data_IF_872524849875
#
_entry.id   IF_872524849875
#
_cell.length_a   1.000
_cell.length_b   1.000
_cell.length_c   1.000
_cell.angle_alpha   90.00
_cell.angle_beta   90.00
_cell.angle_gamma   90.00
#
_symmetry.space_group_name_H-M   'P 1'
#
loop_
_entity.id
_entity.type
_entity.pdbx_description
1 polymer ?
#
# COMPACT_ATOMS: atom_id res chain seq x y z
N UNK A 1 -11.93 -33.31 -44.85
CA UNK A 1 -11.96 -32.78 -43.64
C UNK A 1 -13.77 -31.88 -43.02
N UNK A 2 -14.60 -32.47 -42.11
CA UNK A 2 -15.70 -32.03 -42.43
C UNK A 2 -15.60 -30.20 -41.76
N UNK A 3 -16.56 -30.00 -42.11
CA UNK A 3 -16.66 -28.09 -41.44
C UNK A 3 -17.03 -28.37 -39.78
N UNK A 4 -17.73 -29.46 -39.23
CA UNK A 4 -17.34 -29.72 -37.73
C UNK A 4 -16.10 -29.91 -37.27
N UNK A 5 -15.51 -30.70 -37.84
CA UNK A 5 -13.78 -30.38 -37.21
C UNK A 5 -13.60 -29.29 -37.19
N UNK A 6 -13.56 -28.43 -38.07
CA UNK A 6 -12.89 -27.36 -38.23
C UNK A 6 -13.55 -26.45 -36.81
N UNK A 7 -14.87 -26.47 -36.52
CA UNK A 7 -15.84 -25.82 -35.86
C UNK A 7 -15.00 -26.16 -34.60
N UNK A 8 -14.67 -27.25 -34.22
CA UNK A 8 -14.48 -27.96 -33.03
C UNK A 8 -13.23 -27.41 -32.47
N UNK A 9 -12.34 -27.14 -33.77
CA UNK A 9 -10.67 -27.16 -33.38
C UNK A 9 -11.13 -25.49 -33.03
N UNK A 10 -11.46 -24.25 -33.57
CA UNK A 10 -11.72 -22.91 -33.58
C UNK A 10 -12.41 -22.94 -32.01
N UNK A 11 -13.20 -23.66 -31.76
CA UNK A 11 -13.78 -23.19 -30.41
C UNK A 11 -13.32 -23.87 -29.28
N UNK A 12 -12.14 -24.97 -29.48
CA UNK A 12 -11.07 -25.46 -28.55
C UNK A 12 -10.03 -23.95 -28.07
N UNK A 13 -9.49 -23.87 -29.63
CA UNK A 13 -8.33 -22.97 -29.81
C UNK A 13 -8.87 -21.26 -28.74
N UNK A 14 -10.17 -21.30 -28.97
CA UNK A 14 -10.20 -19.89 -28.71
C UNK A 14 -10.73 -19.84 -26.92
N UNK A 15 -11.31 -20.98 -26.60
CA UNK A 15 -11.39 -21.35 -25.13
C UNK A 15 -9.84 -21.37 -24.59
N UNK A 16 -9.24 -21.55 -25.04
CA UNK A 16 -7.52 -21.94 -24.14
C UNK A 16 -7.34 -20.62 -24.73
N UNK A 17 -7.24 -19.84 -25.45
CA UNK A 17 -6.87 -18.18 -25.50
C UNK A 17 -7.51 -17.45 -24.49
N UNK A 18 -8.84 -17.77 -24.04
CA UNK A 18 -9.83 -16.95 -23.34
C UNK A 18 -8.68 -16.96 -22.45
N UNK A 19 -8.76 -18.19 -21.84
CA UNK A 19 -8.46 -18.88 -20.44
C UNK A 19 -6.93 -18.26 -20.15
N UNK A 20 -6.24 -18.26 -20.85
CA UNK A 20 -4.84 -17.93 -20.89
C UNK A 20 -4.87 -16.23 -20.93
N UNK A 21 -6.29 -15.55 -21.76
CA UNK A 21 -5.85 -14.24 -21.33
C UNK A 21 -6.24 -13.70 -20.15
N UNK A 22 -7.32 -14.60 -19.45
CA UNK A 22 -8.11 -14.47 -18.06
C UNK A 22 -6.95 -14.77 -17.24
N UNK A 23 -6.18 -15.62 -17.25
CA UNK A 23 -5.20 -15.89 -16.31
C UNK A 23 -4.01 -14.67 -16.48
N UNK A 24 -3.83 -14.35 -17.42
CA UNK A 24 -2.53 -13.34 -17.56
C UNK A 24 -2.71 -11.80 -17.07
N UNK A 25 -4.54 -11.99 -16.93
CA UNK A 25 -4.89 -10.39 -16.48
C UNK A 25 -5.33 -10.72 -15.01
N UNK A 26 -5.36 -11.77 -14.11
CA UNK A 26 -5.27 -11.60 -12.82
C UNK A 26 -3.52 -11.51 -12.47
N UNK A 27 -2.64 -12.42 -13.24
CA UNK A 27 -1.80 -12.23 -12.74
C UNK A 27 -0.92 -10.53 -12.89
N UNK A 28 -1.62 -10.07 -13.84
CA UNK A 28 -0.99 -8.44 -14.02
C UNK A 28 -1.75 -7.55 -12.92
N UNK A 29 -3.41 -8.20 -12.77
CA UNK A 29 -3.84 -7.22 -11.25
C UNK A 29 -3.41 -7.67 -9.70
N UNK A 30 -2.69 -8.44 -9.93
CA UNK A 30 -1.63 -9.34 -8.51
C UNK A 30 -0.04 -8.41 -8.81
N UNK A 31 0.48 -8.07 -9.55
CA UNK A 31 1.70 -7.85 -10.04
C UNK A 31 1.27 -6.02 -9.69
N UNK A 32 0.49 -5.66 -10.59
CA UNK A 32 -0.06 -4.14 -9.58
C UNK A 32 -0.75 -3.93 -8.30
N UNK A 33 -1.15 -4.99 -7.66
CA UNK A 33 -1.33 -4.90 -5.98
C UNK A 33 0.24 -4.78 -5.51
N UNK A 34 0.93 -5.95 -5.95
CA UNK A 34 1.87 -6.02 -5.05
C UNK A 34 3.30 -4.72 -5.39
N UNK A 35 2.99 -4.15 -6.36
CA UNK A 35 3.63 -3.11 -6.55
C UNK A 35 3.44 -1.78 -6.18
N UNK A 36 1.76 -1.23 -5.38
CA UNK A 36 1.11 -0.48 -4.87
C UNK A 36 1.95 -0.74 -3.68
N UNK A 37 1.44 -1.92 -3.09
CA UNK A 37 2.16 -2.47 -1.64
C UNK A 37 3.14 -1.73 -1.30
N UNK A 38 4.58 -2.10 -2.21
CA UNK A 38 5.85 -1.98 -2.17
C UNK A 38 6.13 -0.83 -2.06
N UNK A 39 5.24 0.14 -2.85
CA UNK A 39 5.36 2.07 -3.00
C UNK A 39 4.64 2.23 -1.41
N UNK A 40 3.54 1.83 -1.16
CA UNK A 40 2.76 2.74 0.29
C UNK A 40 4.37 2.42 1.71
N UNK A 41 4.91 0.74 1.35
CA UNK A 41 6.21 0.34 2.59
C UNK A 41 6.88 1.32 2.07
N UNK A 42 7.56 1.59 0.88
CA UNK A 42 8.85 2.73 0.37
C UNK A 42 8.67 4.05 1.23
N UNK A 43 7.33 4.23 0.92
CA UNK A 43 6.79 5.54 1.72
C UNK A 43 6.70 6.10 2.59
N UNK A 44 6.59 4.79 3.41
CA UNK A 44 6.02 4.86 4.87
C UNK A 44 7.60 4.78 5.71
N UNK A 45 8.72 3.46 5.14
CA UNK A 45 9.85 3.47 5.52
C UNK A 45 10.81 4.94 5.72
N UNK A 46 10.95 5.74 4.23
CA UNK A 46 11.05 6.82 4.21
C UNK A 46 11.05 8.02 4.77
N UNK A 47 9.75 8.20 5.43
CA UNK A 47 9.17 9.08 5.85
C UNK A 47 9.96 8.84 7.70
N UNK A 48 9.90 7.82 7.78
CA UNK A 48 10.20 6.86 9.35
C UNK A 48 11.78 7.59 8.95
N UNK A 49 12.46 7.28 8.38
CA UNK A 49 14.18 7.80 8.28
C UNK A 49 14.61 9.12 8.58
N UNK A 50 13.09 9.92 8.64
CA UNK A 50 13.41 11.30 9.16
C UNK A 50 13.07 11.57 10.49
N UNK A 51 12.45 10.47 11.27
CA UNK A 51 11.30 10.75 12.46
C UNK A 51 12.26 11.39 13.24
N UNK A 52 11.37 11.76 14.30
CA UNK A 52 11.72 12.78 14.99
C UNK A 52 11.20 12.37 16.39
N UNK A 53 10.16 12.58 16.12
CA UNK A 53 8.79 12.28 17.43
C UNK A 53 7.11 11.92 17.03
N UNK A 54 7.18 10.52 17.83
CA UNK A 54 5.59 10.89 17.83
C UNK A 54 4.27 12.17 18.17
N UNK A 55 3.35 12.10 17.66
CA UNK A 55 2.82 12.90 17.63
C UNK A 55 1.19 12.34 18.65
N UNK A 56 0.65 12.28 19.25
CA UNK A 56 -0.43 11.73 20.13
C UNK A 56 -0.17 10.22 20.02
N UNK A 57 -1.14 9.45 19.92
CA UNK A 57 -1.15 7.87 20.44
C UNK A 57 -1.70 7.10 19.25
N UNK A 58 -0.11 6.62 18.99
CA UNK A 58 -0.76 5.47 17.87
C UNK A 58 -2.29 4.59 18.16
N UNK A 59 -3.05 4.39 16.99
CA UNK A 59 -3.83 3.95 17.33
C UNK A 59 -3.84 2.66 15.95
N UNK A 60 -4.79 2.04 16.06
CA UNK A 60 -5.04 0.78 14.90
C UNK A 60 -5.30 1.50 13.43
N UNK A 61 -5.78 2.68 13.60
CA UNK A 61 -6.58 3.28 12.14
C UNK A 61 -5.49 4.46 11.82
N UNK A 62 -4.69 5.05 12.54
CA UNK A 62 -3.90 6.55 12.40
C UNK A 62 -2.67 6.14 13.38
N UNK A 63 -1.70 6.91 12.70
CA UNK A 63 -0.27 7.31 13.04
C UNK A 63 0.06 8.22 12.93
N UNK A 64 0.63 9.18 13.21
CA UNK A 64 1.38 10.91 13.60
C UNK A 64 2.87 11.16 14.03
N UNK A 65 3.69 11.63 13.17
CA UNK A 65 4.80 11.63 13.54
C UNK A 65 5.16 13.15 13.11
N UNK A 66 6.32 13.10 13.48
CA UNK A 66 7.21 14.84 12.96
C UNK A 66 8.72 14.51 11.91
N UNK A 67 8.86 14.58 11.25
CA UNK A 67 9.83 14.52 10.31
C UNK A 67 10.45 15.55 10.54
N UNK A 68 11.91 15.67 9.68
CA UNK A 68 12.70 16.27 9.20
C UNK A 68 12.59 16.22 7.57
N UNK A 69 11.89 17.24 6.50
CA UNK A 69 12.33 17.41 5.36
C UNK A 69 13.07 19.13 4.52
N UNK A 70 13.93 19.26 4.01
CA UNK A 70 14.57 19.91 3.51
C UNK A 70 14.79 20.84 4.58
N UNK A 71 15.45 20.59 6.19
CA UNK A 71 15.58 21.65 7.27
C UNK A 71 14.38 22.25 7.97
N UNK A 72 12.93 21.32 7.34
CA UNK A 72 11.82 21.77 7.90
C UNK A 72 11.33 21.06 8.80
N UNK A 73 10.54 20.78 10.03
CA UNK A 73 9.79 20.26 10.53
C UNK A 73 8.28 19.91 9.59
N UNK A 74 7.83 18.76 9.41
CA UNK A 74 6.76 18.13 8.52
C UNK A 74 5.85 17.28 9.61
N UNK A 75 4.66 17.39 9.78
CA UNK A 75 3.74 16.56 10.15
C UNK A 75 3.68 15.55 9.39
N UNK A 76 3.45 14.18 9.65
CA UNK A 76 3.00 13.31 8.50
C UNK A 76 2.09 12.26 9.59
N UNK A 77 0.74 12.17 8.50
CA UNK A 77 -0.28 11.10 9.27
C UNK A 77 -0.54 10.35 8.28
N UNK A 78 -0.49 8.91 8.52
CA UNK A 78 -0.47 7.89 8.00
C UNK A 78 -2.38 7.48 8.94
N UNK A 79 -3.23 7.39 7.80
CA UNK A 79 -4.65 6.54 8.58
C UNK A 79 -5.24 5.81 7.14
N UNK A 80 -5.82 4.89 7.84
CA UNK A 80 -6.78 3.88 7.13
C UNK A 80 -8.08 4.62 7.03
N UNK A 81 -8.78 4.20 6.02
CA UNK A 81 -10.07 4.67 5.94
C UNK A 81 -10.93 3.72 5.37
N UNK A 82 -12.14 3.96 5.42
CA UNK A 82 -13.37 3.41 5.47
C UNK A 82 -13.32 2.86 4.55
N UNK A 83 -13.31 3.08 3.22
CA UNK A 83 -13.17 2.55 1.84
C UNK A 83 -12.22 2.04 1.36
N UNK A 84 -11.23 1.76 2.19
CA UNK A 84 -10.28 0.33 2.36
C UNK A 84 -9.06 0.86 1.66
N UNK A 85 -8.48 2.08 2.01
CA UNK A 85 -7.71 2.79 1.28
C UNK A 85 -6.56 3.28 2.92
N UNK A 86 -5.17 3.21 2.40
CA UNK A 86 -3.85 3.85 3.64
C UNK A 86 -3.65 5.05 2.76
N UNK A 87 -4.07 6.35 3.38
CA UNK A 87 -3.94 7.33 2.74
C UNK A 87 -2.66 8.05 3.68
N UNK A 88 -1.95 9.00 3.49
CA UNK A 88 -0.99 9.62 3.55
C UNK A 88 -0.90 11.24 3.81
N UNK A 89 -0.70 11.70 4.81
CA UNK A 89 -1.24 13.24 5.26
C UNK A 89 0.79 14.06 4.92
N UNK A 90 0.82 15.02 4.58
CA UNK A 90 1.99 15.95 4.54
C UNK A 90 1.84 16.91 5.15
N UNK A 91 2.26 17.62 6.25
CA UNK A 91 1.76 18.86 6.60
C UNK A 91 2.85 19.70 6.51
N UNK A 92 3.79 20.76 5.86
CA UNK A 92 4.80 21.53 6.78
C UNK A 92 3.98 22.96 6.99
N UNK A 93 4.97 23.66 7.68
CA UNK A 93 4.35 24.62 8.36
C UNK A 93 3.92 25.48 7.41
N UNK A 94 2.84 26.22 7.45
CA UNK A 94 2.33 27.57 6.42
C UNK A 94 1.99 27.11 5.07
N UNK A 95 2.46 25.72 4.49
CA UNK A 95 1.95 25.19 3.43
C UNK A 95 0.58 24.13 3.26
N UNK A 96 0.27 24.44 2.39
CA UNK A 96 -0.99 23.04 2.08
C UNK A 96 -0.46 22.11 2.66
N UNK A 97 -1.66 21.08 2.45
CA UNK A 97 -1.21 20.01 3.42
C UNK A 97 -1.62 18.87 1.93
N UNK A 98 -0.19 18.04 1.50
CA UNK A 98 -0.34 17.22 0.52
C UNK A 98 -0.89 16.14 1.29
N UNK A 99 -1.96 15.73 0.34
CA UNK A 99 -2.70 14.18 0.51
C UNK A 99 -2.58 12.99 -0.55
N UNK A 100 -2.35 12.06 -0.18
CA UNK A 100 -2.11 10.58 -1.19
C UNK A 100 -2.54 9.86 -0.63
N UNK A 101 -3.70 9.34 -1.10
CA UNK A 101 -3.83 7.42 -1.22
C UNK A 101 -1.97 6.77 -1.67
N UNK A 102 -1.73 6.03 -0.94
CA UNK A 102 -0.84 5.51 -0.97
C UNK A 102 -0.83 3.68 -1.34
N UNK A 103 -1.82 3.06 -0.68
CA UNK A 103 -2.54 1.53 -1.02
C UNK A 103 -3.99 1.97 -1.58
N UNK A 104 -4.37 0.86 -2.07
CA UNK A 104 -5.82 0.18 -1.58
C UNK A 104 -5.24 -1.67 -1.00
N UNK A 105 -6.17 -1.36 0.11
CA UNK A 105 -5.91 -2.81 0.46
C UNK A 105 -7.71 -3.78 0.58
N UNK A 106 -7.17 -4.91 0.29
CA UNK A 106 -8.38 -6.20 -0.43
C UNK A 106 -8.99 -6.67 1.22
N UNK A 107 -8.17 -6.65 2.23
CA UNK A 107 -8.58 -7.77 3.62
C UNK A 107 -8.59 -6.23 4.25
N UNK A 108 -8.04 -6.13 5.29
CA UNK A 108 -7.29 -5.49 5.99
C UNK A 108 -5.89 -4.61 5.89
N UNK A 109 -5.64 -3.06 6.79
CA UNK A 109 -5.05 -2.69 6.88
C UNK A 109 -5.10 -2.43 8.67
N UNK A 110 -3.66 -2.33 9.47
CA UNK A 110 -3.74 -1.72 10.72
C UNK A 110 -2.34 -1.13 11.39
N UNK A 111 -2.14 -0.93 11.80
CA UNK A 111 -0.93 0.11 12.89
C UNK A 111 -1.02 -0.98 14.46
N UNK A 112 0.12 -1.24 14.41
CA UNK A 112 0.14 -1.67 15.61
C UNK A 112 1.63 -1.07 16.43
N UNK A 113 1.62 -0.62 17.84
CA UNK A 113 2.74 -0.17 18.15
C UNK A 113 2.93 -1.07 19.51
N UNK A 114 4.32 -1.15 20.06
CA UNK A 114 4.54 -1.99 20.98
C UNK A 114 5.93 -2.11 21.29
N UNK A 115 6.56 -1.03 22.49
CA UNK A 115 7.80 -1.30 23.14
C UNK A 115 8.74 -0.56 21.93
N UNK A 116 8.17 0.41 21.74
CA UNK A 116 8.88 1.70 20.79
C UNK A 116 8.67 1.05 19.37
N UNK A 117 7.83 -0.13 18.92
CA UNK A 117 7.82 -0.74 17.63
C UNK A 117 6.72 -0.38 17.11
N UNK A 118 6.93 0.36 15.88
CA UNK A 118 5.46 0.90 14.89
C UNK A 118 5.85 -0.23 13.81
N UNK A 119 4.62 -0.91 13.55
CA UNK A 119 4.27 -1.86 12.41
C UNK A 119 2.73 -1.67 11.68
N UNK A 120 3.15 -1.23 10.15
CA UNK A 120 1.98 -1.22 8.88
C UNK A 120 1.64 -2.57 9.09
N UNK A 121 0.96 -3.02 8.88
CA UNK A 121 0.21 -4.63 7.81
C UNK A 121 -0.90 -3.90 7.11
N UNK A 122 -0.54 -4.72 6.16
CA UNK A 122 -1.63 -4.63 4.84
C UNK A 122 -1.67 -5.68 4.06
N UNK A 123 -3.06 -6.22 3.98
CA UNK A 123 -3.50 -7.42 3.63
C UNK A 123 -2.19 -8.23 4.13
N UNK A 124 -1.54 -9.10 3.67
CA UNK A 124 -0.96 -10.37 4.20
C UNK A 124 0.46 -10.16 4.49
N UNK A 125 1.00 -8.36 4.73
CA UNK A 125 2.54 -8.12 4.38
C UNK A 125 2.34 -7.12 5.68
N UNK A 126 3.92 -7.13 6.05
CA UNK A 126 3.92 -5.89 7.64
C UNK A 126 5.33 -5.48 7.22
N UNK A 127 5.59 -4.76 7.40
CA UNK A 127 7.08 -3.06 7.50
C UNK A 127 6.75 -3.18 9.42
N UNK A 128 7.83 -3.57 10.09
CA UNK A 128 7.87 -2.75 11.30
C UNK A 128 8.83 -1.53 11.32
N UNK A 129 9.40 -0.68 12.08
CA UNK A 129 10.28 -0.19 12.06
C UNK A 129 10.29 0.21 13.87
N UNK A 130 11.46 0.37 14.10
CA UNK A 130 11.83 1.06 15.38
C UNK A 130 12.02 2.51 15.38
N UNK A 131 10.95 2.91 16.33
CA UNK A 131 10.97 4.67 16.29
C UNK A 131 11.78 4.75 17.71
N UNK A 132 12.45 3.61 19.07
CA UNK A 132 13.85 4.34 19.47
C UNK A 132 15.02 4.33 18.94
N UNK A 133 15.20 5.82 18.68
CA UNK A 133 16.45 6.33 18.96
C UNK A 133 17.97 5.26 18.92
N UNK A 134 19.06 5.00 17.93
CA UNK A 134 20.28 4.90 18.21
C UNK A 134 20.67 6.08 18.78
#
# INVERSE_FOLDING_TARGET
MSLVATIFIVAVVFSVFTEFNLVNSQYMGTIKHILELKRAFEFFERDLLTYQRTIGTPTSTRFSFMKIQDGNYVRVTYYITEDKRVVRSAKQNRKKTGVNTIAQYKKEAKFEYSDGIITLTIDSYSLSHSLNEE
#
